data_IF_448663705917
#
_entry.id   IF_448663705917
#
_cell.length_a   1.000
_cell.length_b   1.000
_cell.length_c   1.000
_cell.angle_alpha   90.00
_cell.angle_beta   90.00
_cell.angle_gamma   90.00
#
_symmetry.space_group_name_H-M   'P 1'
#
loop_
_entity.id
_entity.type
_entity.pdbx_description
1 polymer ?
#
# COMPACT_ATOMS: atom_id res chain seq x y z
N UNK A 1 3.63 -38.80 47.92
CA UNK A 1 2.80 -38.22 47.15
C UNK A 1 2.51 -37.41 46.07
N UNK A 2 3.49 -36.36 46.21
CA UNK A 2 3.25 -34.80 45.96
C UNK A 2 4.15 -34.86 44.74
N UNK A 3 5.54 -35.84 44.18
CA UNK A 3 6.14 -35.58 42.92
C UNK A 3 5.37 -36.00 41.97
N UNK A 4 3.77 -36.54 41.88
CA UNK A 4 3.12 -36.29 40.58
C UNK A 4 2.65 -34.81 40.21
N UNK A 5 2.19 -33.95 41.67
CA UNK A 5 1.55 -32.82 41.52
C UNK A 5 1.90 -31.59 40.82
N UNK A 6 3.56 -31.77 40.86
CA UNK A 6 4.37 -30.93 40.61
C UNK A 6 4.83 -31.26 39.08
N UNK A 7 4.96 -32.57 38.59
CA UNK A 7 5.04 -33.09 37.27
C UNK A 7 3.96 -32.73 36.63
N UNK A 8 2.63 -33.21 37.06
CA UNK A 8 1.54 -33.19 35.94
C UNK A 8 1.21 -31.48 35.59
N UNK A 9 1.20 -30.45 36.92
CA UNK A 9 1.29 -28.91 36.55
C UNK A 9 2.49 -28.98 35.60
N UNK A 10 3.28 -29.42 35.48
CA UNK A 10 4.40 -28.74 34.37
C UNK A 10 4.23 -29.37 32.93
N UNK A 11 3.52 -30.49 32.90
CA UNK A 11 3.00 -31.50 32.00
C UNK A 11 1.90 -30.41 31.45
N UNK A 12 1.13 -29.90 32.21
CA UNK A 12 -0.23 -28.73 31.49
C UNK A 12 0.56 -27.44 31.29
N UNK A 13 1.44 -27.00 31.98
CA UNK A 13 2.27 -26.12 31.57
C UNK A 13 3.08 -26.10 30.10
N UNK A 14 3.66 -26.87 29.53
CA UNK A 14 3.89 -27.55 28.46
C UNK A 14 3.25 -27.56 27.25
N UNK A 15 2.49 -28.30 27.97
CA UNK A 15 0.63 -28.74 26.80
C UNK A 15 -0.43 -26.85 27.03
N UNK A 16 -0.09 -26.30 27.28
CA UNK A 16 -1.05 -25.40 27.29
C UNK A 16 -0.37 -24.12 26.42
N UNK A 17 1.13 -24.48 26.97
CA UNK A 17 2.08 -22.88 25.75
C UNK A 17 2.41 -23.73 24.95
N UNK A 18 2.18 -25.10 24.30
CA UNK A 18 2.50 -25.69 22.99
C UNK A 18 1.35 -25.50 22.30
N UNK A 19 0.05 -25.70 23.05
CA UNK A 19 -0.97 -25.45 22.12
C UNK A 19 -1.49 -23.86 21.47
N UNK A 20 -1.30 -23.27 22.65
CA UNK A 20 -1.57 -21.59 22.02
C UNK A 20 -0.32 -21.44 20.74
N UNK A 21 1.22 -21.62 21.00
CA UNK A 21 2.09 -21.51 20.16
C UNK A 21 1.67 -22.04 18.84
N UNK A 22 1.05 -23.34 18.96
CA UNK A 22 0.76 -24.35 17.37
C UNK A 22 -0.64 -23.32 16.78
N UNK A 23 -1.70 -22.69 17.93
CA UNK A 23 -2.43 -22.34 17.24
C UNK A 23 -1.91 -20.93 16.84
N UNK A 24 -1.14 -19.69 17.12
CA UNK A 24 -0.50 -18.58 16.58
C UNK A 24 0.73 -19.32 15.45
N UNK A 25 0.87 -19.82 15.49
CA UNK A 25 1.66 -20.65 13.49
C UNK A 25 0.64 -20.66 12.64
N UNK A 26 -0.20 -21.52 12.96
CA UNK A 26 -1.37 -21.75 12.39
C UNK A 26 -2.22 -20.69 11.71
N UNK A 27 -2.13 -19.47 12.63
CA UNK A 27 -2.71 -17.95 12.38
C UNK A 27 -2.43 -17.58 10.81
N UNK A 28 -0.80 -17.54 11.34
CA UNK A 28 0.05 -16.96 10.51
C UNK A 28 -0.10 -17.71 9.35
N UNK A 29 0.11 -18.75 9.25
CA UNK A 29 0.03 -19.80 7.86
C UNK A 29 -1.32 -19.48 7.31
N UNK A 30 -2.54 -19.40 7.91
CA UNK A 30 -4.10 -18.90 7.27
C UNK A 30 -4.05 -17.70 6.58
N UNK A 31 -3.30 -16.51 7.36
CA UNK A 31 -3.03 -15.18 7.34
C UNK A 31 -2.52 -15.00 5.65
N UNK A 32 -1.37 -15.57 5.97
CA UNK A 32 -0.47 -15.82 4.51
C UNK A 32 -1.49 -16.32 3.43
N UNK A 33 -2.00 -17.34 3.32
CA UNK A 33 -2.74 -18.05 2.86
C UNK A 33 -4.22 -17.09 2.25
N UNK A 34 -4.64 -16.32 2.77
CA UNK A 34 -5.62 -15.68 2.71
C UNK A 34 -5.10 -14.36 1.72
N UNK A 35 -3.65 -13.59 2.37
CA UNK A 35 -2.79 -12.62 1.49
C UNK A 35 -2.60 -13.22 0.00
N UNK A 36 -2.09 -14.51 0.15
CA UNK A 36 -2.25 -14.85 -1.27
C UNK A 36 -3.44 -15.01 -2.05
N UNK A 37 -4.63 -15.13 -1.37
CA UNK A 37 -5.36 -15.39 -2.25
C UNK A 37 -6.46 -14.14 -2.61
N UNK A 38 -6.19 -12.70 -1.75
CA UNK A 38 -6.52 -11.78 -2.32
C UNK A 38 -5.76 -11.36 -3.22
N UNK A 39 -4.44 -11.40 -2.87
CA UNK A 39 -3.57 -10.82 -4.41
C UNK A 39 -3.88 -11.57 -5.52
N UNK A 40 -4.10 -12.84 -5.82
CA UNK A 40 -4.70 -13.63 -6.97
C UNK A 40 -5.96 -13.33 -7.46
N UNK A 41 -6.92 -12.66 -6.30
CA UNK A 41 -8.42 -12.04 -6.91
C UNK A 41 -8.26 -10.60 -6.94
N UNK A 42 -7.63 -10.27 -6.69
CA UNK A 42 -7.83 -8.60 -5.99
C UNK A 42 -6.40 -8.18 -6.27
N UNK A 43 -5.88 -8.13 -7.49
CA UNK A 43 -4.33 -8.06 -7.72
C UNK A 43 -4.08 -6.17 -7.29
N UNK A 44 -3.11 -6.07 -6.81
CA UNK A 44 -3.39 -4.25 -6.36
C UNK A 44 -2.94 -3.75 -7.70
N UNK A 45 -4.07 -3.04 -7.82
CA UNK A 45 -4.05 -2.35 -9.17
C UNK A 45 -3.09 -1.26 -8.96
N UNK A 46 -1.71 -1.59 -9.87
CA UNK A 46 -0.37 -1.04 -10.17
C UNK A 46 -1.23 0.82 -10.00
N UNK A 47 -0.82 1.78 -8.82
CA UNK A 47 -0.50 2.84 -8.92
C UNK A 47 0.99 2.79 -9.33
N UNK A 48 0.96 3.00 -10.72
CA UNK A 48 2.18 3.73 -11.64
C UNK A 48 1.77 4.74 -10.34
N UNK A 49 2.87 4.89 -9.59
CA UNK A 49 3.73 6.14 -9.18
C UNK A 49 3.66 6.67 -10.67
N UNK A 50 3.18 7.18 -11.41
CA UNK A 50 3.31 8.16 -12.63
C UNK A 50 4.23 8.77 -11.75
N UNK A 51 5.21 9.13 -11.55
CA UNK A 51 6.53 10.66 -11.02
C UNK A 51 5.98 11.83 -11.96
N UNK A 52 4.41 12.16 -12.13
CA UNK A 52 3.68 12.92 -12.37
C UNK A 52 4.22 14.64 -12.26
N UNK A 53 5.18 14.71 -11.42
CA UNK A 53 5.49 15.71 -10.71
C UNK A 53 6.28 16.78 -11.43
N UNK A 54 6.92 16.11 -12.09
CA UNK A 54 8.49 16.75 -12.76
C UNK A 54 7.95 17.47 -14.28
N UNK A 55 6.97 16.56 -14.87
CA UNK A 55 7.02 16.99 -16.71
C UNK A 55 5.85 17.72 -16.71
N UNK A 56 4.73 17.45 -15.62
CA UNK A 56 3.19 18.10 -16.17
C UNK A 56 3.49 19.85 -15.89
N UNK A 57 4.59 20.32 -14.60
CA UNK A 57 4.86 21.25 -14.28
C UNK A 57 4.93 22.14 -15.39
N UNK A 58 6.16 21.62 -16.34
CA UNK A 58 6.87 22.72 -17.60
C UNK A 58 5.88 22.94 -18.66
N UNK A 59 5.49 21.77 -18.68
CA UNK A 59 4.46 21.69 -20.05
C UNK A 59 3.26 22.51 -19.93
N UNK A 60 2.84 22.41 -18.65
CA UNK A 60 1.60 23.17 -18.20
C UNK A 60 2.32 25.19 -18.66
N UNK A 61 3.08 24.90 -17.54
CA UNK A 61 3.54 26.25 -17.76
C UNK A 61 3.84 27.39 -18.79
N UNK A 62 4.39 25.83 -20.07
CA UNK A 62 4.71 26.91 -21.57
C UNK A 62 3.62 27.07 -22.05
N UNK A 63 2.29 26.12 -21.96
CA UNK A 63 0.82 26.20 -22.64
C UNK A 63 0.37 27.57 -22.15
N UNK A 64 0.66 27.93 -20.72
CA UNK A 64 -0.25 28.75 -19.74
C UNK A 64 1.00 30.33 -20.71
N UNK A 65 2.02 30.23 -20.40
CA UNK A 65 2.78 31.08 -20.81
C UNK A 65 2.48 31.95 -22.88
N UNK A 66 2.49 30.42 -23.20
CA UNK A 66 2.31 30.77 -24.92
C UNK A 66 0.75 30.95 -24.99
N UNK A 67 -0.38 30.95 -24.29
CA UNK A 67 -1.79 31.54 -24.73
C UNK A 67 -1.70 33.04 -24.17
N UNK A 68 -0.95 33.19 -22.88
CA UNK A 68 -1.26 34.99 -22.52
C UNK A 68 -0.89 35.72 -23.49
N UNK A 69 1.11 35.08 -24.44
CA UNK A 69 1.57 35.83 -25.34
C UNK A 69 0.40 35.70 -26.84
N UNK A 70 0.10 34.12 -26.93
CA UNK A 70 -1.10 34.85 -28.15
C UNK A 70 -2.05 35.72 -28.26
N UNK A 71 -2.83 35.98 -26.59
CA UNK A 71 -3.99 36.79 -26.67
C UNK A 71 -3.61 38.27 -26.32
N UNK A 72 -1.76 38.55 -26.14
CA UNK A 72 -1.23 39.78 -26.24
C UNK A 72 -1.16 40.28 -27.92
N UNK A 73 -0.87 39.38 -28.61
CA UNK A 73 -0.31 39.39 -29.95
C UNK A 73 -1.85 39.67 -30.62
N UNK A 74 -3.00 38.48 -30.47
CA UNK A 74 -4.29 39.02 -30.84
C UNK A 74 -4.87 40.46 -31.06
N UNK A 75 -4.73 40.87 -29.29
CA UNK A 75 -5.38 41.97 -29.07
C UNK A 75 -4.34 43.27 -29.71
N UNK A 76 -3.31 43.74 -29.86
CA UNK A 76 -2.37 44.09 -30.26
C UNK A 76 -2.72 44.44 -32.16
N UNK A 77 -2.74 43.29 -32.80
CA UNK A 77 -3.36 43.04 -34.21
C UNK A 77 -4.68 43.26 -34.16
N UNK A 78 -5.67 43.69 -33.43
CA UNK A 78 -6.71 43.97 -33.06
C UNK A 78 -6.92 45.57 -33.32
N UNK A 79 -5.87 46.00 -32.24
CA UNK A 79 -5.48 47.55 -32.39
C UNK A 79 -5.00 48.11 -33.10
N UNK A 80 -4.24 47.94 -34.02
CA UNK A 80 -3.85 48.35 -35.71
C UNK A 80 -4.78 48.33 -36.92
N UNK A 81 -6.02 47.41 -36.74
CA UNK A 81 -6.29 48.12 -37.71
C UNK A 81 -7.91 48.47 -37.32
#
# INVERSE_FOLDING_TARGET
>A
MEVNLIVESLKFLVLGMSTVFMFLVLMVVVLELQAKIILKYFPPKEVSVYNSTQELSQKDNFTVVAAIAASIQSYKKKSKQ
#
